data_IF_920335578186
#
_entry.id   IF_920335578186
#
_cell.length_a   1.000
_cell.length_b   1.000
_cell.length_c   1.000
_cell.angle_alpha   90.00
_cell.angle_beta   90.00
_cell.angle_gamma   90.00
#
_symmetry.space_group_name_H-M   'P 1'
#
loop_
_entity.id
_entity.type
_entity.pdbx_description
1 polymer ?
#
# COMPACT_ATOMS: atom_id res chain seq x y z
N UNK A 1 0.58 4.99 21.13
CA UNK A 1 0.65 5.09 19.84
C UNK A 1 -0.52 3.68 18.94
N UNK A 2 -1.14 3.73 18.02
CA UNK A 2 -1.73 2.67 17.70
C UNK A 2 -1.11 1.96 17.26
N UNK A 3 -0.88 0.49 17.45
CA UNK A 3 -0.04 -0.89 16.98
C UNK A 3 -0.87 -0.95 15.38
N UNK A 4 -0.84 -0.62 14.38
CA UNK A 4 -1.00 -0.64 13.09
C UNK A 4 -0.93 -2.29 13.17
N UNK A 5 -2.02 -3.08 13.18
CA UNK A 5 -2.10 -4.70 12.73
C UNK A 5 -1.33 -4.61 11.72
N UNK A 6 -0.64 -5.77 11.62
CA UNK A 6 -0.24 -6.09 10.38
C UNK A 6 -1.33 -6.87 9.76
N UNK A 7 -1.38 -6.18 7.86
CA UNK A 7 -2.44 -6.72 7.18
C UNK A 7 -2.24 -8.00 6.86
N UNK A 8 -3.16 -8.88 6.63
CA UNK A 8 -3.41 -10.30 6.46
C UNK A 8 -3.83 -10.57 5.31
N UNK A 9 -3.56 -12.02 5.33
CA UNK A 9 -3.32 -12.04 3.41
C UNK A 9 -4.80 -12.36 3.01
N UNK A 10 -5.68 -12.70 3.65
CA UNK A 10 -6.86 -12.16 3.45
C UNK A 10 -7.31 -11.25 3.26
N UNK A 11 -7.03 -9.81 3.78
CA UNK A 11 -7.24 -8.65 3.93
C UNK A 11 -6.52 -7.92 2.28
N UNK A 12 -6.11 -8.51 2.08
CA UNK A 12 -4.67 -8.13 0.69
C UNK A 12 -5.22 -8.41 -0.06
N UNK A 13 -5.76 -10.25 -0.25
CA UNK A 13 -6.39 -10.26 -1.04
C UNK A 13 -7.85 -9.42 -1.82
N UNK A 14 -8.59 -9.31 -0.34
CA UNK A 14 -10.05 -8.73 -0.49
C UNK A 14 -9.78 -7.41 -1.25
N UNK A 15 -8.79 -6.33 -0.79
CA UNK A 15 -7.76 -5.06 -0.85
C UNK A 15 -7.70 -4.85 -2.55
N UNK A 16 -7.09 -5.80 -2.79
CA UNK A 16 -6.23 -6.02 -4.38
C UNK A 16 -7.54 -6.51 -5.44
N UNK A 17 -8.77 -6.98 -4.61
CA UNK A 17 -9.67 -7.25 -5.89
C UNK A 17 -10.80 -5.70 -6.27
N UNK A 18 -10.92 -5.15 -4.74
CA UNK A 18 -11.44 -3.75 -4.60
C UNK A 18 -10.49 -2.90 -5.67
N UNK A 19 -9.36 -2.67 -5.55
CA UNK A 19 -8.46 -1.90 -6.80
C UNK A 19 -8.40 -2.64 -8.37
N UNK A 20 -8.68 -3.31 -8.32
CA UNK A 20 -8.86 -4.21 -9.64
C UNK A 20 -9.68 -3.90 -10.51
N UNK A 21 -10.84 -3.68 -9.50
CA UNK A 21 -12.01 -3.95 -9.75
C UNK A 21 -12.47 -2.03 -10.26
N UNK A 22 -12.34 -1.26 -9.53
CA UNK A 22 -12.08 0.48 -9.48
C UNK A 22 -11.30 0.98 -10.28
N UNK A 23 -9.72 0.37 -10.60
CA UNK A 23 -9.25 0.84 -12.07
C UNK A 23 -8.94 -0.05 -13.19
N UNK A 24 -10.75 -1.41 -13.44
CA UNK A 24 -10.85 -1.96 -14.73
C UNK A 24 -9.17 -2.09 -14.48
N UNK A 25 -8.35 -3.01 -14.00
CA UNK A 25 -7.41 -3.72 -14.28
C UNK A 25 -7.21 -4.92 -15.02
N UNK A 26 -7.29 -5.41 -15.36
CA UNK A 26 -7.36 -7.47 -15.82
C UNK A 26 -6.15 -7.43 -15.52
N UNK A 27 -5.71 -8.30 -14.29
CA UNK A 27 -5.03 -9.16 -14.02
C UNK A 27 -4.59 -10.80 -14.21
N UNK A 28 -3.68 -11.22 -14.82
CA UNK A 28 -3.60 -12.42 -15.19
C UNK A 28 -3.77 -13.37 -13.97
N UNK A 29 -4.22 -14.38 -13.59
CA UNK A 29 -4.51 -15.18 -11.75
C UNK A 29 -2.93 -15.92 -11.86
N UNK A 30 -2.24 -15.89 -12.99
CA UNK A 30 -0.74 -16.53 -12.41
C UNK A 30 -0.25 -15.79 -11.76
N UNK A 31 0.19 -14.34 -12.01
CA UNK A 31 0.60 -13.39 -11.25
C UNK A 31 0.14 -12.82 -9.77
N UNK A 32 -0.90 -13.28 -9.65
CA UNK A 32 -1.99 -12.75 -8.21
C UNK A 32 -0.46 -12.87 -6.91
N UNK A 33 -0.18 -14.22 -6.50
CA UNK A 33 0.60 -14.44 -5.56
C UNK A 33 1.88 -13.50 -5.95
N UNK A 34 2.84 -12.97 -6.92
CA UNK A 34 3.81 -12.54 -6.74
C UNK A 34 3.06 -10.80 -6.66
N UNK A 35 1.99 -10.12 -7.28
CA UNK A 35 1.51 -8.73 -6.61
C UNK A 35 1.18 -8.78 -5.60
N UNK A 36 0.25 -9.73 -5.22
CA UNK A 36 0.55 -10.31 -3.51
C UNK A 36 1.69 -9.57 -2.42
N UNK A 37 2.63 -10.49 -2.98
CA UNK A 37 3.71 -10.45 -2.39
C UNK A 37 4.68 -9.35 -2.26
N UNK A 38 4.81 -8.67 -3.44
CA UNK A 38 5.07 -7.25 -3.68
C UNK A 38 4.44 -5.76 -3.12
N UNK A 39 2.95 -6.05 -2.82
CA UNK A 39 1.78 -5.61 -2.15
C UNK A 39 2.29 -5.49 -0.94
N UNK A 40 2.53 -7.01 -0.27
CA UNK A 40 2.82 -7.09 1.27
C UNK A 40 3.97 -6.51 1.39
N UNK A 41 5.04 -6.32 1.05
CA UNK A 41 6.73 -5.80 1.16
C UNK A 41 6.76 -4.39 1.42
N UNK A 42 5.94 -3.48 0.28
CA UNK A 42 5.24 -2.14 0.69
C UNK A 42 4.14 -2.13 1.83
N UNK A 43 3.46 -2.70 1.82
CA UNK A 43 2.83 -2.61 3.63
C UNK A 43 3.37 -2.66 4.77
N UNK A 44 4.61 -3.15 4.75
CA UNK A 44 5.25 -3.70 5.84
C UNK A 44 6.39 -2.52 5.51
N UNK A 45 6.80 -1.78 4.88
CA UNK A 45 7.67 -0.01 4.27
C UNK A 45 6.55 0.84 4.75
N UNK A 46 5.59 0.97 4.53
CA UNK A 46 4.65 2.20 4.61
C UNK A 46 4.66 1.69 6.33
N UNK A 47 3.99 0.95 6.97
CA UNK A 47 4.07 0.41 8.20
C UNK A 47 5.37 1.35 9.17
N UNK A 48 6.22 1.26 8.50
CA UNK A 48 7.56 1.56 9.07
C UNK A 48 7.52 3.53 8.89
N UNK A 49 7.35 3.29 7.73
CA UNK A 49 6.90 5.38 7.51
C UNK A 49 5.75 5.81 8.58
N UNK A 50 4.96 5.59 8.79
CA UNK A 50 3.62 5.36 9.91
C UNK A 50 4.35 5.52 11.24
N UNK A 51 5.54 4.88 11.62
CA UNK A 51 6.20 4.45 13.02
C UNK A 51 6.71 6.03 12.95
N UNK A 52 7.22 6.75 12.06
CA UNK A 52 7.53 7.86 11.86
C UNK A 52 6.88 8.84 11.97
N UNK A 53 6.29 9.73 12.59
CA UNK A 53 4.99 10.70 12.52
C UNK A 53 5.63 11.99 12.20
N UNK A 54 5.53 12.30 10.56
CA UNK A 54 5.85 13.44 10.18
C UNK A 54 5.62 14.72 11.19
N UNK A 55 5.94 15.76 11.30
CA UNK A 55 5.39 16.72 11.92
C UNK A 55 4.73 17.68 10.77
N UNK A 56 3.22 17.91 11.00
CA UNK A 56 2.22 18.53 9.78
C UNK A 56 2.97 19.90 9.44
N UNK A 57 4.16 20.12 9.94
CA UNK A 57 4.90 21.69 9.29
C UNK A 57 5.58 21.00 8.07
N UNK A 58 5.94 19.89 8.51
CA UNK A 58 6.82 19.59 6.53
C UNK A 58 6.16 19.51 5.47
N UNK A 59 6.11 20.74 4.71
CA UNK A 59 5.73 20.58 3.48
C UNK A 59 6.11 19.62 2.27
N UNK A 60 5.06 19.39 1.69
CA UNK A 60 5.60 18.39 0.44
C UNK A 60 6.78 18.76 -0.20
N UNK A 61 7.62 17.27 -0.39
CA UNK A 61 8.79 17.35 -1.55
C UNK A 61 8.11 18.74 -2.65
N UNK A 62 9.09 19.18 -2.99
CA UNK A 62 8.76 20.17 -3.92
C UNK A 62 8.43 19.76 -4.97
N UNK A 63 7.43 19.61 -5.34
CA UNK A 63 6.44 19.52 -6.97
C UNK A 63 7.15 20.60 -7.52
N UNK A 64 7.65 20.16 -8.61
CA UNK A 64 8.30 20.85 -10.07
C UNK A 64 7.38 21.44 -10.45
N UNK A 65 7.38 23.17 -10.57
CA UNK A 65 6.61 23.44 -10.63
C UNK A 65 7.35 24.52 -12.10
N UNK A 66 6.49 24.09 -13.59
CA UNK A 66 7.11 24.85 -15.12
C UNK A 66 7.27 26.17 -14.75
#
# INVERSE_FOLDING_TARGET
MPVLKPMSDAMAEQYMQIVFETMDLTVDAAWLPEIRNYFMISARLAGILETYPLAITEDLAPVFRP
#
